data_IF_021882669003
#
_entry.id   IF_021882669003
#
_cell.length_a   1.000
_cell.length_b   1.000
_cell.length_c   1.000
_cell.angle_alpha   90.00
_cell.angle_beta   90.00
_cell.angle_gamma   90.00
#
_symmetry.space_group_name_H-M   'P 1'
#
loop_
_entity.id
_entity.type
_entity.pdbx_description
1 polymer ?
#
# COMPACT_ATOMS: atom_id res chain seq x y z
N UNK A 1 -16.80 -22.19 -19.34
CA UNK A 1 -16.32 -21.74 -20.71
C UNK A 1 -14.61 -21.92 -20.86
N UNK A 2 -13.75 -22.05 -19.67
CA UNK A 2 -12.78 -21.99 -19.70
C UNK A 2 -11.86 -24.28 -20.36
N UNK A 3 -12.95 -25.04 -20.02
CA UNK A 3 -12.45 -26.52 -20.46
C UNK A 3 -12.22 -26.12 -22.31
N UNK A 4 -13.14 -25.42 -22.34
CA UNK A 4 -13.25 -25.51 -24.63
C UNK A 4 -11.62 -24.87 -25.01
N UNK A 5 -11.41 -24.16 -24.38
CA UNK A 5 -10.38 -23.28 -24.92
C UNK A 5 -8.45 -24.18 -24.67
N UNK A 6 -8.67 -24.74 -23.57
CA UNK A 6 -7.94 -25.63 -23.30
C UNK A 6 -7.79 -26.77 -24.08
N UNK A 7 -8.63 -27.39 -24.27
CA UNK A 7 -8.69 -28.57 -25.47
C UNK A 7 -8.61 -27.90 -27.27
N UNK A 8 -9.21 -26.75 -27.24
CA UNK A 8 -8.34 -26.19 -28.35
C UNK A 8 -7.30 -25.78 -28.36
N UNK A 9 -6.45 -25.54 -27.68
CA UNK A 9 -4.94 -24.79 -27.43
C UNK A 9 -4.58 -26.16 -27.72
N UNK A 10 -4.58 -27.40 -26.83
CA UNK A 10 -3.64 -28.76 -26.68
C UNK A 10 -3.88 -29.26 -28.13
N UNK A 11 -5.26 -29.48 -28.55
CA UNK A 11 -5.21 -29.80 -29.76
C UNK A 11 -4.62 -28.90 -30.94
N UNK A 12 -4.67 -27.78 -31.09
CA UNK A 12 -3.81 -26.89 -32.13
C UNK A 12 -2.63 -27.15 -32.25
N UNK A 13 -1.74 -26.77 -31.03
CA UNK A 13 0.30 -26.82 -30.60
C UNK A 13 0.51 -28.27 -30.77
N UNK A 14 0.27 -29.05 -29.87
CA UNK A 14 0.55 -30.85 -30.23
C UNK A 14 0.41 -31.97 -31.50
N UNK A 15 -1.25 -31.73 -31.62
CA UNK A 15 -1.34 -32.40 -32.65
C UNK A 15 -0.74 -32.42 -34.20
N UNK A 16 -0.74 -31.32 -34.74
CA UNK A 16 0.24 -31.47 -35.89
C UNK A 16 1.58 -31.30 -35.81
N UNK A 17 2.19 -31.11 -34.43
CA UNK A 17 3.25 -31.39 -34.58
C UNK A 17 3.91 -32.71 -34.60
N UNK A 18 2.89 -33.74 -33.89
CA UNK A 18 3.09 -35.02 -33.69
C UNK A 18 2.97 -35.94 -35.43
N UNK A 19 2.09 -35.06 -35.66
CA UNK A 19 1.59 -35.47 -37.40
C UNK A 19 2.78 -35.48 -38.17
N UNK A 20 3.91 -34.43 -37.64
CA UNK A 20 4.50 -33.96 -38.93
C UNK A 20 5.71 -34.44 -38.60
N UNK A 21 6.10 -35.04 -37.25
CA UNK A 21 6.96 -35.77 -36.97
C UNK A 21 7.01 -37.14 -36.85
N UNK A 22 5.77 -37.29 -36.99
CA UNK A 22 5.57 -38.81 -37.01
C UNK A 22 5.77 -38.88 -39.04
N UNK A 23 5.16 -38.37 -39.47
CA UNK A 23 5.15 -38.48 -41.03
C UNK A 23 6.33 -38.14 -41.47
N UNK A 24 7.49 -37.37 -40.78
CA UNK A 24 8.79 -37.26 -41.57
C UNK A 24 9.51 -38.55 -40.92
N UNK A 25 9.39 -39.10 -40.01
CA UNK A 25 10.21 -40.22 -39.66
C UNK A 25 9.54 -40.98 -40.35
N UNK A 26 8.30 -41.43 -40.37
CA UNK A 26 7.87 -42.66 -41.53
C UNK A 26 8.30 -42.54 -42.78
N UNK A 27 8.10 -41.21 -43.44
CA UNK A 27 8.91 -41.04 -44.93
C UNK A 27 10.15 -41.32 -45.30
N UNK A 28 11.33 -40.81 -44.15
CA UNK A 28 12.94 -40.98 -44.09
C UNK A 28 13.37 -42.41 -43.95
N UNK A 29 12.30 -43.44 -42.96
CA UNK A 29 12.31 -44.74 -42.70
C UNK A 29 12.05 -45.28 -43.53
N UNK A 30 10.99 -45.17 -44.57
CA UNK A 30 10.41 -45.99 -45.67
C UNK A 30 11.55 -45.98 -46.90
N UNK A 31 12.42 -44.63 -47.27
CA UNK A 31 12.96 -44.66 -48.12
C UNK A 31 14.45 -45.35 -47.68
N UNK A 32 14.77 -44.85 -46.56
CA UNK A 32 16.24 -45.05 -46.23
C UNK A 32 16.01 -46.98 -45.95
N UNK A 33 15.08 -47.55 -45.46
CA UNK A 33 14.84 -49.04 -45.44
C UNK A 33 14.98 -49.77 -46.72
N UNK A 34 14.51 -48.66 -47.60
CA UNK A 34 14.07 -49.12 -49.39
C UNK A 34 15.24 -49.93 -49.56
N UNK A 35 15.85 -48.31 -49.95
CA UNK A 35 17.58 -48.15 -50.75
C UNK A 35 18.01 -49.49 -49.61
N UNK A 36 18.36 -48.98 -48.56
CA UNK A 36 19.36 -50.31 -47.75
C UNK A 36 19.10 -51.55 -48.33
N UNK A 37 18.24 -51.79 -48.19
CA UNK A 37 17.50 -53.50 -48.59
C UNK A 37 17.78 -53.78 -49.99
N UNK A 38 17.46 -52.80 -51.01
CA UNK A 38 17.70 -52.70 -52.19
C UNK A 38 19.50 -53.11 -52.22
N UNK A 39 20.10 -52.61 -51.93
CA UNK A 39 21.77 -52.70 -51.75
C UNK A 39 22.22 -53.86 -51.37
N UNK A 40 21.85 -54.58 -50.05
CA UNK A 40 21.74 -55.78 -49.82
C UNK A 40 21.61 -56.69 -50.54
N UNK A 41 20.12 -56.69 -51.09
CA UNK A 41 19.95 -57.68 -51.83
C UNK A 41 20.45 -58.00 -53.21
N UNK A 42 21.16 -56.60 -53.91
CA UNK A 42 22.30 -56.86 -54.91
C UNK A 42 23.41 -57.35 -54.44
N UNK A 43 23.95 -57.18 -53.12
CA UNK A 43 25.08 -57.48 -53.25
C UNK A 43 25.58 -58.99 -52.39
N UNK A 44 24.02 -59.85 -52.00
CA UNK A 44 23.98 -61.28 -51.53
C UNK A 44 22.83 -62.11 -52.43
N UNK A 45 22.54 -61.86 -53.77
CA UNK A 45 21.86 -62.69 -54.61
C UNK A 45 20.42 -63.33 -54.42
N UNK A 46 19.86 -62.75 -53.07
CA UNK A 46 18.84 -63.31 -52.59
C UNK A 46 17.69 -62.80 -53.12
N UNK A 47 16.29 -63.66 -53.50
CA UNK A 47 15.30 -63.19 -54.33
C UNK A 47 14.46 -62.40 -53.74
N UNK A 48 13.42 -61.70 -54.00
CA UNK A 48 13.14 -60.47 -52.94
C UNK A 48 12.14 -60.52 -52.59
N UNK A 49 11.04 -61.54 -52.39
CA UNK A 49 9.46 -61.04 -52.60
C UNK A 49 8.83 -61.12 -51.36
N UNK A 50 9.39 -62.37 -50.50
CA UNK A 50 8.84 -62.62 -48.98
C UNK A 50 9.31 -62.02 -48.46
N UNK A 51 10.52 -62.04 -47.49
CA UNK A 51 12.00 -61.01 -46.97
C UNK A 51 11.55 -59.74 -46.92
N UNK A 52 11.46 -59.00 -48.07
CA UNK A 52 11.15 -57.91 -48.37
C UNK A 52 9.76 -57.55 -47.87
N UNK A 53 8.50 -58.01 -47.91
CA UNK A 53 6.84 -57.77 -47.63
C UNK A 53 7.35 -57.79 -46.31
N UNK A 54 8.01 -58.64 -45.55
CA UNK A 54 8.06 -59.21 -43.90
C UNK A 54 8.74 -57.86 -43.12
N UNK A 55 9.47 -57.64 -43.50
CA UNK A 55 10.25 -56.49 -42.60
C UNK A 55 9.89 -55.56 -42.90
N UNK A 56 9.37 -54.77 -44.03
CA UNK A 56 8.33 -53.68 -44.28
C UNK A 56 6.45 -53.90 -43.23
N UNK A 57 6.71 -54.48 -43.08
CA UNK A 57 5.31 -54.94 -42.56
C UNK A 57 5.91 -54.85 -41.06
N UNK A 58 7.18 -55.74 -40.46
CA UNK A 58 7.64 -54.78 -39.25
C UNK A 58 7.85 -53.50 -39.05
N UNK A 59 8.77 -52.79 -40.19
CA UNK A 59 8.68 -51.71 -39.48
C UNK A 59 7.42 -51.12 -39.80
N UNK A 60 6.22 -51.12 -40.60
CA UNK A 60 5.39 -50.39 -39.89
C UNK A 60 4.72 -50.31 -38.75
N UNK A 61 4.87 -52.00 -38.51
CA UNK A 61 3.54 -52.19 -37.08
C UNK A 61 4.77 -51.35 -35.91
N UNK A 62 6.24 -51.41 -35.79
CA UNK A 62 6.94 -50.76 -34.88
C UNK A 62 6.80 -49.04 -35.35
N UNK A 63 6.61 -48.41 -36.17
CA UNK A 63 6.66 -47.10 -36.26
C UNK A 63 5.10 -46.85 -36.01
N UNK A 64 3.76 -47.45 -36.15
CA UNK A 64 2.55 -47.25 -35.40
C UNK A 64 2.87 -47.60 -34.52
N UNK A 65 3.07 -48.57 -33.51
CA UNK A 65 3.42 -48.51 -31.88
C UNK A 65 4.42 -47.41 -31.56
N UNK A 66 4.75 -46.96 -31.94
CA UNK A 66 6.39 -45.54 -31.42
C UNK A 66 5.48 -44.27 -32.04
N UNK A 67 4.39 -44.19 -32.69
CA UNK A 67 4.05 -42.94 -33.26
C UNK A 67 2.48 -43.16 -31.97
N UNK A 68 1.68 -44.32 -31.88
CA UNK A 68 1.21 -44.02 -30.80
C UNK A 68 1.47 -43.72 -29.26
N UNK A 69 2.52 -44.47 -28.97
CA UNK A 69 3.47 -43.78 -27.77
C UNK A 69 3.58 -42.42 -27.72
N UNK A 70 4.26 -42.19 -28.94
CA UNK A 70 4.71 -40.56 -28.72
C UNK A 70 3.41 -39.57 -28.71
N UNK A 71 2.28 -39.95 -29.14
CA UNK A 71 0.77 -39.49 -28.74
C UNK A 71 0.28 -39.07 -27.71
N UNK A 72 0.64 -40.63 -26.89
CA UNK A 72 -0.28 -40.22 -25.70
C UNK A 72 0.89 -39.66 -24.51
N UNK A 73 2.15 -39.69 -24.88
CA UNK A 73 3.64 -39.20 -24.15
C UNK A 73 3.42 -37.53 -24.07
N UNK A 74 3.01 -37.36 -25.70
CA UNK A 74 2.69 -36.02 -25.78
C UNK A 74 1.28 -35.31 -25.00
N UNK A 75 0.38 -36.05 -25.20
CA UNK A 75 -1.24 -35.46 -24.79
C UNK A 75 -0.91 -35.45 -22.92
N UNK A 76 0.01 -36.36 -22.48
CA UNK A 76 0.28 -36.41 -20.92
C UNK A 76 1.24 -35.54 -20.37
N UNK A 77 2.01 -34.67 -21.26
CA UNK A 77 3.02 -33.81 -20.95
C UNK A 77 2.05 -32.27 -21.22
N UNK A 78 1.17 -32.44 -22.30
CA UNK A 78 0.61 -30.74 -22.50
C UNK A 78 -0.26 -30.74 -21.82
N UNK A 79 -1.27 -32.00 -20.39
CA UNK A 79 -1.96 -31.96 -19.91
C UNK A 79 -1.47 -31.39 -18.80
N UNK A 80 -0.41 -32.04 -18.63
CA UNK A 80 0.41 -31.18 -17.06
C UNK A 80 1.34 -30.25 -17.21
N UNK A 81 1.19 -29.59 -18.32
CA UNK A 81 2.09 -28.06 -18.38
C UNK A 81 0.76 -27.15 -18.65
N UNK A 82 -0.68 -27.56 -18.85
CA UNK A 82 -2.07 -26.88 -18.73
C UNK A 82 -2.31 -26.56 -17.70
N UNK A 83 -1.70 -27.78 -17.32
CA UNK A 83 -2.81 -28.02 -15.67
C UNK A 83 -1.21 -26.99 -14.33
N UNK A 84 -0.23 -27.42 -14.54
CA UNK A 84 1.09 -26.78 -13.89
C UNK A 84 0.96 -25.50 -13.67
N UNK A 85 1.03 -24.63 -15.43
CA UNK A 85 1.42 -23.16 -15.97
C UNK A 85 0.65 -22.75 -15.96
N UNK A 86 -1.09 -23.36 -17.40
CA UNK A 86 -1.99 -21.72 -17.18
C UNK A 86 -2.65 -22.25 -16.54
N UNK A 87 -3.48 -23.31 -15.58
CA UNK A 87 -4.30 -23.24 -14.81
C UNK A 87 -4.05 -21.79 -13.53
N UNK A 88 -3.08 -21.87 -12.76
CA UNK A 88 -2.46 -20.84 -12.20
C UNK A 88 -2.42 -19.27 -12.50
N UNK A 89 -2.02 -19.27 -13.78
CA UNK A 89 -2.43 -17.98 -14.41
C UNK A 89 -4.12 -17.31 -15.25
N UNK A 90 -4.51 -18.29 -15.26
CA UNK A 90 -5.43 -17.68 -15.40
C UNK A 90 -6.67 -17.94 -14.20
N UNK A 91 -6.50 -18.27 -12.83
CA UNK A 91 -7.20 -17.69 -12.18
C UNK A 91 -6.49 -16.89 -11.21
N UNK A 92 -5.41 -16.03 -11.83
CA UNK A 92 -4.69 -14.75 -11.22
C UNK A 92 -5.54 -13.39 -12.24
N UNK A 93 -5.69 -14.23 -13.19
CA UNK A 93 -6.67 -13.46 -14.42
C UNK A 93 -7.93 -12.75 -13.70
N UNK A 94 -8.34 -14.07 -13.40
CA UNK A 94 -9.97 -14.08 -12.94
C UNK A 94 -9.95 -13.19 -11.21
N UNK A 95 -9.03 -13.15 -10.78
CA UNK A 95 -8.65 -12.87 -9.44
C UNK A 95 -8.71 -11.06 -9.22
N UNK A 96 -7.54 -11.25 -10.46
CA UNK A 96 -7.29 -9.79 -11.21
C UNK A 96 -8.88 -8.44 -11.36
N UNK A 97 -9.76 -9.36 -11.89
CA UNK A 97 -10.64 -9.10 -12.67
C UNK A 97 -11.76 -9.03 -11.18
N UNK A 98 -11.79 -9.87 -10.61
CA UNK A 98 -12.58 -9.76 -9.42
C UNK A 98 -12.25 -8.37 -8.18
N UNK A 99 -10.60 -8.44 -8.35
CA UNK A 99 -10.12 -6.77 -7.65
C UNK A 99 -10.61 -5.46 -8.22
N UNK A 100 -10.71 -5.57 -9.71
CA UNK A 100 -11.07 -4.51 -10.63
C UNK A 100 -12.52 -4.29 -10.48
N UNK A 101 -13.27 -5.34 -10.21
CA UNK A 101 -14.56 -5.32 -9.50
C UNK A 101 -14.90 -4.27 -8.12
N UNK A 102 -13.71 -4.59 -6.78
CA UNK A 102 -14.31 -4.28 -6.26
C UNK A 102 -13.78 -5.29 -4.87
N UNK A 103 -14.04 -6.88 -5.13
CA UNK A 103 -14.00 -7.23 -4.50
C UNK A 103 -12.06 -7.67 -3.76
N UNK A 104 -11.75 -7.15 -3.10
CA UNK A 104 -10.24 -6.55 -2.70
C UNK A 104 -9.68 -8.18 -1.78
N UNK A 105 -11.14 -8.76 -1.37
CA UNK A 105 -10.72 -10.28 -0.79
C UNK A 105 -10.31 -11.34 -1.81
N UNK A 106 -10.31 -11.41 -2.79
CA UNK A 106 -10.09 -12.07 -4.06
C UNK A 106 -8.46 -12.65 -3.50
N UNK A 107 -8.17 -13.82 -3.30
CA UNK A 107 -6.62 -14.00 -3.50
C UNK A 107 -6.61 -15.89 -4.58
N UNK A 108 -4.95 -15.93 -4.67
CA UNK A 108 -4.81 -16.59 -5.64
C UNK A 108 -4.03 -17.95 -4.77
N UNK A 109 -4.07 -19.32 -5.11
CA UNK A 109 -3.55 -19.96 -4.34
C UNK A 109 -1.87 -20.12 -4.43
N UNK A 110 -1.00 -19.90 -3.73
CA UNK A 110 0.60 -19.57 -3.71
C UNK A 110 1.22 -20.51 -3.09
N UNK A 111 0.41 -21.72 -3.11
CA UNK A 111 1.27 -23.10 -2.30
C UNK A 111 2.82 -23.49 -2.93
N UNK A 112 2.83 -22.93 -4.03
CA UNK A 112 3.68 -23.49 -5.10
C UNK A 112 5.12 -22.93 -4.66
N UNK A 113 6.24 -23.84 -4.78
CA UNK A 113 8.01 -23.48 -4.54
C UNK A 113 8.56 -23.35 -5.75
N UNK A 114 7.50 -22.88 -6.69
CA UNK A 114 8.49 -22.50 -8.54
C UNK A 114 8.25 -21.20 -8.44
N UNK A 115 8.49 -20.80 -10.21
CA UNK A 115 8.29 -19.27 -9.81
C UNK A 115 7.16 -18.45 -10.18
N UNK A 116 5.92 -19.67 -10.52
CA UNK A 116 4.70 -19.26 -10.60
C UNK A 116 4.11 -19.03 -8.93
N UNK A 117 4.78 -19.72 -8.54
CA UNK A 117 4.03 -19.82 -6.75
C UNK A 117 4.90 -18.44 -6.14
N UNK A 118 6.21 -17.78 -6.59
CA UNK A 118 6.37 -16.23 -6.19
C UNK A 118 5.88 -15.41 -6.76
N UNK A 119 4.78 -15.02 -8.19
CA UNK A 119 4.09 -14.55 -8.52
C UNK A 119 2.93 -14.42 -7.98
N UNK A 120 2.14 -15.24 -7.96
CA UNK A 120 1.21 -15.67 -6.86
C UNK A 120 0.91 -15.48 -5.37
N UNK A 121 2.39 -15.18 -4.82
CA UNK A 121 2.84 -14.50 -3.24
C UNK A 121 3.09 -13.15 -3.51
N UNK A 122 3.32 -12.82 -4.71
CA UNK A 122 3.43 -11.09 -5.01
C UNK A 122 1.98 -10.62 -5.31
N UNK A 123 1.22 -11.26 -5.94
CA UNK A 123 0.00 -10.82 -6.27
C UNK A 123 -1.08 -10.74 -4.83
N UNK A 124 -0.63 -12.05 -3.71
CA UNK A 124 -1.43 -11.95 -2.90
C UNK A 124 -1.43 -10.59 -1.80
N UNK A 125 0.43 -10.14 -1.87
CA UNK A 125 0.99 -9.38 -0.97
C UNK A 125 0.41 -7.93 -1.92
N UNK A 126 0.39 -7.65 -3.47
CA UNK A 126 -0.71 -6.46 -3.60
C UNK A 126 -2.14 -6.41 -3.78
N UNK A 127 -2.41 -7.49 -3.49
CA UNK A 127 -4.29 -7.63 -2.78
C UNK A 127 -3.99 -7.08 -1.66
N UNK A 128 -3.54 -7.72 -0.89
CA UNK A 128 -3.85 -7.53 0.75
C UNK A 128 -3.70 -6.04 0.88
N UNK A 129 -2.25 -5.37 0.42
CA UNK A 129 -2.31 -3.59 0.17
C UNK A 129 -3.24 -2.68 -0.05
N UNK A 130 -3.92 -3.57 -1.24
CA UNK A 130 -5.18 -2.88 -2.16
C UNK A 130 -6.71 -3.07 -1.05
N UNK A 131 -6.33 -3.98 -0.23
CA UNK A 131 -7.46 -4.44 0.79
C UNK A 131 -7.24 -3.39 1.77
N UNK A 132 -6.23 -3.25 2.40
CA UNK A 132 -5.88 -2.40 3.36
C UNK A 132 -6.06 -1.44 3.53
N UNK A 133 -5.86 -0.51 1.68
CA UNK A 133 -6.20 0.46 1.05
C UNK A 133 -7.72 1.37 1.62
N UNK A 134 -8.07 0.25 0.95
CA UNK A 134 -9.73 0.33 0.62
C UNK A 134 -10.36 0.64 1.92
N UNK A 135 -10.03 -0.62 2.86
CA UNK A 135 -10.48 -0.29 4.41
C UNK A 135 -10.24 1.09 5.33
N UNK A 136 -9.07 1.57 5.05
CA UNK A 136 -8.56 3.42 5.61
C UNK A 136 -9.36 3.85 4.76
N UNK A 137 -9.60 3.88 3.23
CA UNK A 137 -10.22 4.93 2.77
C UNK A 137 -11.67 5.07 3.25
N UNK A 138 -12.76 3.47 3.38
CA UNK A 138 -13.97 3.44 4.19
C UNK A 138 -13.83 3.95 5.72
N UNK A 139 -13.05 3.94 6.29
CA UNK A 139 -12.61 4.24 7.81
C UNK A 139 -12.72 5.79 7.57
N UNK A 140 -11.59 6.19 6.97
CA UNK A 140 -11.80 7.86 6.90
C UNK A 140 -13.04 8.63 6.03
N UNK A 141 -13.49 8.18 5.55
CA UNK A 141 -15.48 8.80 4.93
C UNK A 141 -16.06 8.82 6.05
N UNK A 142 -15.95 7.49 7.20
CA UNK A 142 -16.98 7.59 7.44
C UNK A 142 -16.55 8.39 8.93
N UNK A 143 -15.22 8.30 9.29
CA UNK A 143 -14.72 8.96 10.64
C UNK A 143 -15.20 10.69 9.96
N UNK A 144 -15.03 11.58 8.83
CA UNK A 144 -15.06 12.45 8.13
C UNK A 144 -16.71 13.00 8.35
N UNK A 145 -17.76 12.02 8.43
CA UNK A 145 -18.88 12.26 7.98
C UNK A 145 -19.24 12.39 9.39
N UNK A 146 -18.77 11.50 10.48
CA UNK A 146 -18.92 11.78 11.78
C UNK A 146 -18.55 13.36 12.34
N UNK A 147 -17.57 13.62 12.36
CA UNK A 147 -16.38 14.79 12.57
C UNK A 147 -17.55 16.13 11.94
N UNK A 148 -17.96 15.72 10.81
CA UNK A 148 -19.02 16.80 10.25
C UNK A 148 -20.24 17.07 10.57
N UNK A 149 -20.83 15.86 10.95
CA UNK A 149 -22.62 15.91 11.70
C UNK A 149 -22.69 16.78 12.64
N UNK A 150 -21.72 16.22 13.52
CA UNK A 150 -21.39 17.03 14.90
C UNK A 150 -21.78 18.73 14.84
N UNK A 151 -20.82 19.30 14.55
CA UNK A 151 -21.00 20.91 14.16
C UNK A 151 -22.30 21.05 13.59
N UNK A 152 -22.69 20.11 12.24
CA UNK A 152 -23.34 20.88 11.54
C UNK A 152 -25.16 20.88 12.70
N UNK A 153 -24.92 19.49 13.42
CA UNK A 153 -26.16 19.10 14.18
C UNK A 153 -26.41 20.35 14.92
N UNK A 154 -25.48 20.63 15.87
CA UNK A 154 -24.87 22.06 16.71
C UNK A 154 -25.09 23.23 16.08
N UNK A 155 -24.89 23.53 14.74
CA UNK A 155 -25.38 25.17 14.28
C UNK A 155 -27.00 24.69 13.66
N UNK A 156 -27.52 23.90 13.40
CA UNK A 156 -28.75 23.51 13.18
C UNK A 156 -29.94 23.53 14.59
N UNK A 157 -29.03 23.30 15.22
CA UNK A 157 -30.14 23.20 16.61
C UNK A 157 -29.95 24.81 17.01
N UNK A 158 -28.68 25.39 16.92
CA UNK A 158 -28.71 26.66 17.42
C UNK A 158 -29.45 27.78 16.70
N UNK A 159 -30.16 27.35 14.88
CA UNK A 159 -30.63 28.38 14.30
C UNK A 159 -32.08 27.81 14.62
N UNK A 160 -32.64 26.92 14.52
CA UNK A 160 -33.97 26.22 14.90
C UNK A 160 -34.32 27.34 16.86
N UNK A 161 -33.19 26.83 17.47
CA UNK A 161 -33.80 27.87 18.64
C UNK A 161 -34.15 29.13 18.68
N UNK A 162 -33.06 29.60 17.82
CA UNK A 162 -33.16 31.17 17.66
C UNK A 162 -34.90 31.73 16.42
N UNK A 163 -34.69 30.24 15.33
CA UNK A 163 -36.09 30.51 14.99
C UNK A 163 -37.78 30.42 15.82
N UNK A 164 -37.40 29.50 16.52
CA UNK A 164 -38.66 29.11 17.72
C UNK A 164 -38.79 30.20 18.80
N UNK A 165 -37.78 31.20 19.29
CA UNK A 165 -37.36 31.44 20.02
C UNK A 165 -37.08 30.98 21.27
N UNK A 166 -36.89 30.37 21.71
CA UNK A 166 -36.51 29.67 22.79
C UNK A 166 -34.82 29.87 23.00
N UNK A 167 -34.17 30.37 21.78
CA UNK A 167 -33.03 31.24 22.22
C UNK A 167 -32.73 32.51 21.89
N UNK A 168 -32.08 33.20 22.70
CA UNK A 168 -32.49 35.12 22.56
C UNK A 168 -31.44 35.33 21.41
N UNK A 169 -31.17 36.28 20.66
CA UNK A 169 -30.55 36.30 19.47
C UNK A 169 -29.56 37.64 19.91
N UNK A 170 -28.69 37.09 21.05
CA UNK A 170 -27.96 37.95 21.81
C UNK A 170 -26.41 37.71 21.62
N UNK A 171 -25.46 38.11 22.09
CA UNK A 171 -24.00 38.25 21.43
C UNK A 171 -22.98 37.08 21.38
N UNK A 172 -24.17 36.22 22.91
CA UNK A 172 -23.46 34.60 23.29
C UNK A 172 -23.78 34.07 22.51
N UNK A 173 -25.41 33.67 21.64
CA UNK A 173 -25.80 33.10 20.58
C UNK A 173 -24.93 32.66 19.25
N UNK A 174 -24.61 34.00 19.07
CA UNK A 174 -24.09 34.49 17.75
C UNK A 174 -22.90 34.09 17.97
N UNK A 175 -22.04 34.57 19.03
CA UNK A 175 -20.05 34.08 19.15
C UNK A 175 -20.26 31.93 19.29
N UNK A 176 -21.42 31.64 19.75
CA UNK A 176 -21.38 30.27 19.23
C UNK A 176 -21.47 29.57 18.27
N UNK A 177 -22.44 30.29 17.34
CA UNK A 177 -22.64 29.99 15.88
C UNK A 177 -20.97 30.21 14.99
N UNK A 178 -20.66 31.40 15.13
CA UNK A 178 -19.27 31.82 14.83
C UNK A 178 -18.30 30.86 15.26
N UNK A 179 -18.26 30.40 16.20
CA UNK A 179 -17.28 29.32 17.21
C UNK A 179 -16.98 27.83 16.33
N UNK A 180 -18.53 27.16 15.72
CA UNK A 180 -19.24 26.31 15.43
C UNK A 180 -18.81 26.21 13.77
N UNK A 181 -19.24 27.88 13.43
CA UNK A 181 -18.37 27.76 11.64
C UNK A 181 -17.02 27.88 11.49
N UNK A 182 -16.03 27.97 12.41
CA UNK A 182 -15.05 28.35 12.48
C UNK A 182 -14.15 27.09 12.74
N UNK A 183 -15.14 25.88 13.39
CA UNK A 183 -14.73 24.83 14.09
C UNK A 183 -15.07 23.72 12.28
N UNK A 184 -16.05 24.23 11.75
CA UNK A 184 -16.10 23.98 10.28
C UNK A 184 -14.95 23.68 9.52
N UNK A 185 -14.37 25.28 9.25
CA UNK A 185 -13.40 25.56 8.07
C UNK A 185 -12.30 24.69 8.69
N UNK A 186 -12.05 24.94 9.73
CA UNK A 186 -10.73 24.29 10.68
C UNK A 186 -10.74 22.57 9.67
N UNK A 187 -11.83 22.22 10.35
CA UNK A 187 -11.88 20.98 10.16
C UNK A 187 -11.45 20.09 8.39
N UNK A 188 -12.19 21.23 7.46
CA UNK A 188 -12.51 21.24 6.05
C UNK A 188 -10.80 21.15 5.55
N UNK A 189 -10.18 22.42 5.84
CA UNK A 189 -8.78 22.74 6.01
C UNK A 189 -7.57 21.69 6.15
N UNK A 190 -8.13 21.00 7.64
CA UNK A 190 -7.44 19.68 7.95
C UNK A 190 -7.36 18.47 7.00
N UNK A 191 -8.84 18.58 6.60
CA UNK A 191 -8.82 17.21 5.58
C UNK A 191 -8.23 17.56 4.92
N UNK A 192 -8.32 18.81 3.84
CA UNK A 192 -7.32 18.63 2.51
C UNK A 192 -6.07 19.24 2.69
N UNK A 193 -5.14 19.40 4.08
CA UNK A 193 -3.85 19.10 4.39
C UNK A 193 -3.68 17.46 4.18
N UNK A 194 -4.62 16.53 5.22
CA UNK A 194 -4.14 15.46 5.25
C UNK A 194 -4.66 14.44 3.67
N UNK A 195 -5.18 15.26 3.08
CA UNK A 195 -4.87 14.51 0.98
C UNK A 195 -4.18 14.86 0.97
N UNK A 196 -3.36 15.88 0.41
CA UNK A 196 -2.36 16.67 0.23
C UNK A 196 -0.74 15.77 0.99
N UNK A 197 -0.85 15.29 2.37
CA UNK A 197 0.10 14.75 2.82
C UNK A 197 0.24 13.19 2.35
N UNK A 198 -0.90 12.82 2.01
CA UNK A 198 -1.31 11.16 1.51
C UNK A 198 -0.53 11.45 -0.19
N UNK A 199 -0.74 12.25 -0.99
CA UNK A 199 -0.32 12.59 -2.23
C UNK A 199 1.55 12.61 -2.08
N UNK A 200 1.82 13.42 -0.61
CA UNK A 200 3.22 13.73 -0.92
C UNK A 200 3.99 12.38 -1.03
N UNK A 201 3.75 11.27 -0.25
CA UNK A 201 4.70 10.17 -0.78
C UNK A 201 4.88 9.79 -1.99
N UNK A 202 4.12 10.38 -3.24
CA UNK A 202 4.36 9.60 -4.54
C UNK A 202 5.35 10.74 -5.32
N UNK A 203 5.82 12.36 -3.88
CA UNK A 203 6.46 13.44 -4.89
C UNK A 203 7.19 14.26 -3.74
N UNK A 204 8.14 14.19 -3.33
CA UNK A 204 8.84 14.69 -2.33
C UNK A 204 9.94 15.30 -2.94
N UNK A 205 10.38 16.78 -3.27
CA UNK A 205 11.36 17.40 -3.65
C UNK A 205 12.65 18.30 -2.33
N UNK A 206 13.15 16.27 -2.91
CA UNK A 206 14.51 16.31 -1.16
C UNK A 206 15.56 17.57 -1.49
N UNK A 207 15.67 18.41 -1.04
CA UNK A 207 16.91 19.45 -0.71
C UNK A 207 17.87 19.15 0.68
N UNK A 208 19.40 20.04 0.82
CA UNK A 208 19.43 20.26 2.09
C UNK A 208 18.65 21.32 2.91
N UNK A 209 18.02 20.81 4.36
CA UNK A 209 17.24 21.40 4.90
C UNK A 209 17.87 21.77 6.22
N UNK A 210 18.13 22.95 6.67
CA UNK A 210 18.58 23.61 8.30
C UNK A 210 17.67 22.80 8.84
N UNK A 211 17.41 22.47 10.03
CA UNK A 211 16.23 21.97 10.42
C UNK A 211 16.12 23.25 11.98
N UNK A 212 17.32 23.74 12.65
CA UNK A 212 16.49 24.66 13.17
C UNK A 212 16.44 25.85 12.94
N UNK A 213 16.73 26.21 11.66
CA UNK A 213 15.83 27.63 10.96
C UNK A 213 14.34 27.16 10.87
N UNK A 214 14.06 26.17 10.22
CA UNK A 214 12.40 25.45 10.03
C UNK A 214 11.95 25.98 11.46
N UNK A 215 12.46 25.23 12.35
CA UNK A 215 11.73 24.96 13.88
C UNK A 215 11.78 26.44 14.29
N UNK A 216 13.03 27.52 13.71
CA UNK A 216 12.84 28.64 14.95
C UNK A 216 11.66 29.68 13.92
N UNK A 217 11.22 29.31 12.46
CA UNK A 217 10.60 30.32 11.83
C UNK A 217 9.30 29.85 12.30
N UNK A 218 8.81 28.48 12.26
CA UNK A 218 7.77 28.35 13.37
C UNK A 218 7.10 28.56 14.61
N UNK A 219 8.71 28.75 15.23
CA UNK A 219 8.49 29.38 16.65
C UNK A 219 8.07 31.03 16.31
N UNK A 220 8.54 31.73 15.70
CA UNK A 220 8.51 32.81 15.89
C UNK A 220 7.10 33.42 14.88
N UNK A 221 5.94 32.25 13.99
CA UNK A 221 5.08 32.55 13.30
C UNK A 221 3.75 32.18 14.75
N UNK A 222 4.27 31.53 15.63
CA UNK A 222 3.45 31.13 16.89
C UNK A 222 3.88 32.14 18.00
N UNK A 223 4.64 32.86 18.20
CA UNK A 223 5.19 34.09 19.19
C UNK A 223 4.11 35.04 19.87
N UNK A 224 3.18 35.35 19.40
CA UNK A 224 1.90 35.96 19.97
C UNK A 224 0.93 34.67 21.00
N UNK A 225 0.78 33.52 20.18
CA UNK A 225 0.12 32.97 21.32
C UNK A 225 0.84 31.97 22.73
N UNK A 226 2.29 32.05 21.81
CA UNK A 226 2.93 31.59 23.08
C UNK A 226 3.06 32.34 24.25
N UNK A 227 3.25 33.52 23.91
CA UNK A 227 3.28 35.14 24.67
C UNK A 227 1.69 35.18 25.26
N UNK A 228 0.59 35.19 25.15
CA UNK A 228 -0.47 35.05 25.57
C UNK A 228 -1.04 34.13 26.42
N UNK A 229 -0.13 33.02 26.60
CA UNK A 229 -0.36 31.57 27.42
C UNK A 229 1.13 31.70 27.87
N UNK A 230 1.77 32.81 27.91
CA UNK A 230 2.87 32.78 29.34
C UNK A 230 3.99 31.90 29.29
N UNK A 231 4.16 30.88 27.68
CA UNK A 231 4.39 29.78 27.46
C UNK A 231 6.31 29.95 27.25
N UNK A 232 7.09 29.02 28.18
CA UNK A 232 8.44 29.28 28.26
C UNK A 232 8.85 27.80 27.02
N UNK A 233 9.58 28.56 26.25
CA UNK A 233 9.92 27.91 24.88
C UNK A 233 11.42 27.86 25.09
N UNK A 234 12.47 26.38 25.33
CA UNK A 234 13.67 26.35 25.06
C UNK A 234 14.05 25.44 24.04
N UNK A 235 15.26 25.45 23.29
CA UNK A 235 15.44 25.39 21.78
C UNK A 235 17.07 24.78 22.53
N UNK A 236 17.02 23.42 22.01
CA UNK A 236 18.78 23.11 22.33
C UNK A 236 18.78 21.97 21.28
N UNK A 237 19.95 22.23 20.40
CA UNK A 237 20.02 21.76 18.98
C UNK A 237 21.50 21.14 18.82
N UNK A 238 21.56 19.95 18.94
CA UNK A 238 22.99 19.39 18.64
C UNK A 238 23.64 20.11 17.21
N UNK A 239 25.15 20.65 17.26
CA UNK A 239 25.70 20.73 16.21
C UNK A 239 26.17 20.11 15.26
N UNK A 240 26.28 18.27 15.66
CA UNK A 240 25.85 17.57 14.41
C UNK A 240 24.15 17.27 13.94
N UNK A 241 23.14 18.00 14.45
CA UNK A 241 21.70 17.39 13.81
C UNK A 241 21.37 18.57 13.24
N UNK A 242 21.91 19.32 12.00
CA UNK A 242 21.52 20.31 11.53
C UNK A 242 20.81 20.76 10.53
N UNK A 243 21.49 19.61 10.01
CA UNK A 243 21.24 19.86 8.12
C UNK A 243 20.71 17.89 7.72
N UNK A 244 19.68 18.22 7.32
CA UNK A 244 18.63 17.09 6.81
C UNK A 244 18.07 16.76 5.20
N UNK A 245 17.89 15.95 4.27
CA UNK A 245 17.29 15.78 3.42
C UNK A 245 16.00 15.50 3.37
N UNK A 246 15.30 16.55 3.05
CA UNK A 246 14.17 16.96 3.26
C UNK A 246 13.41 17.73 1.94
N UNK A 247 11.75 18.04 1.84
CA UNK A 247 11.08 18.69 1.38
C UNK A 247 10.76 19.67 2.50
N UNK A 248 11.44 20.86 2.82
CA UNK A 248 11.53 22.02 2.93
C UNK A 248 9.63 22.52 3.57
N UNK A 249 9.12 22.36 2.22
CA UNK A 249 7.91 22.98 2.72
C UNK A 249 6.82 21.81 3.21
N UNK A 250 7.17 20.35 2.80
CA UNK A 250 6.40 19.42 4.21
C UNK A 250 6.99 19.52 5.35
N UNK A 251 8.18 19.75 5.38
CA UNK A 251 8.82 19.25 6.91
C UNK A 251 8.37 20.95 7.62
N UNK A 252 7.74 22.19 7.47
CA UNK A 252 7.34 23.22 8.17
C UNK A 252 6.25 22.88 8.34
N UNK A 253 5.08 21.95 6.99
CA UNK A 253 4.12 21.67 7.75
C UNK A 253 4.15 20.67 9.00
N UNK A 254 5.02 19.62 8.77
CA UNK A 254 4.58 18.67 10.29
C UNK A 254 5.34 19.52 11.49
N UNK A 255 6.71 20.49 11.06
CA UNK A 255 7.19 21.24 12.53
C UNK A 255 5.32 22.11 13.17
N UNK A 256 5.16 22.33 11.98
CA UNK A 256 3.62 23.62 12.19
C UNK A 256 3.12 22.85 13.59
N UNK A 257 2.32 21.89 12.62
CA UNK A 257 1.46 21.10 13.32
C UNK A 257 1.79 20.40 14.62
N UNK A 258 3.15 20.47 15.11
CA UNK A 258 3.64 19.85 16.25
C UNK A 258 3.81 20.76 17.59
N UNK A 259 3.97 22.35 16.53
CA UNK A 259 4.49 23.46 17.77
C UNK A 259 2.50 23.77 17.97
N UNK A 260 1.88 23.69 16.96
CA UNK A 260 0.49 24.33 17.29
C UNK A 260 -0.14 22.88 18.27
N UNK A 261 0.28 21.76 17.87
CA UNK A 261 -0.24 21.07 19.51
C UNK A 261 0.51 21.01 20.98
N UNK A 262 1.85 21.94 20.79
CA UNK A 262 2.21 22.09 22.32
C UNK A 262 1.54 23.56 22.35
N UNK A 263 1.68 24.28 21.24
CA UNK A 263 0.60 25.77 22.07
C UNK A 263 -1.02 24.91 22.10
N UNK A 264 -1.87 24.28 22.09
CA UNK A 264 -3.35 23.99 22.38
C UNK A 264 -2.83 23.00 23.66
N UNK A 265 -1.90 22.38 24.17
CA UNK A 265 -2.24 21.48 24.98
C UNK A 265 -1.48 22.19 26.16
N UNK A 266 -0.29 22.46 26.36
CA UNK A 266 0.59 23.17 27.30
C UNK A 266 -0.51 24.15 28.10
N UNK A 267 -0.65 23.97 29.54
CA UNK A 267 -1.47 25.08 30.56
C UNK A 267 -0.73 26.48 29.96
N UNK A 268 -1.16 27.34 31.11
CA UNK A 268 -0.68 28.54 30.67
C UNK A 268 0.41 28.71 31.64
N UNK A 269 1.31 29.24 31.12
CA UNK A 269 2.82 29.37 31.89
C UNK A 269 3.42 28.24 32.08
N UNK A 270 3.36 27.04 31.42
CA UNK A 270 3.77 25.96 31.10
C UNK A 270 5.09 26.11 29.95
N UNK A 271 5.49 25.07 30.00
CA UNK A 271 7.27 25.07 29.45
C UNK A 271 7.02 23.73 28.32
N UNK A 272 7.47 25.04 27.23
CA UNK A 272 7.93 23.55 26.21
C UNK A 272 9.55 23.64 25.82
N UNK A 273 9.89 22.32 25.36
CA UNK A 273 11.36 21.81 24.88
C UNK A 273 11.72 21.56 23.96
N UNK A 274 11.96 21.69 22.92
CA UNK A 274 12.30 21.36 21.66
C UNK A 274 13.88 20.86 21.47
N UNK A 275 14.46 19.49 21.54
CA UNK A 275 15.84 19.41 21.01
C UNK A 275 16.18 18.42 19.61
N UNK A 276 17.20 18.61 19.14
CA UNK A 276 17.65 17.93 17.91
C UNK A 276 18.68 16.99 18.43
N UNK A 277 19.06 16.03 17.88
CA UNK A 277 19.42 14.78 18.62
C UNK A 277 20.24 13.82 17.46
N UNK A 278 21.60 13.43 17.07
CA UNK A 278 22.00 12.82 16.04
C UNK A 278 21.90 11.02 16.79
N UNK A 279 21.25 10.44 15.89
CA UNK A 279 21.19 8.84 16.00
C UNK A 279 21.96 7.78 14.95
N UNK A 280 21.82 6.71 15.19
CA UNK A 280 22.32 6.30 14.67
C UNK A 280 21.35 6.04 13.02
N UNK A 281 20.46 6.18 13.11
CA UNK A 281 19.59 6.29 11.74
C UNK A 281 19.50 7.43 10.99
N UNK A 282 19.50 8.93 11.72
CA UNK A 282 19.58 10.13 11.60
C UNK A 282 19.50 11.28 12.18
N UNK A 283 18.78 11.76 12.21
CA UNK A 283 18.67 13.25 13.16
C UNK A 283 16.96 12.97 14.01
N UNK A 284 16.96 13.25 15.05
CA UNK A 284 15.47 12.94 15.82
C UNK A 284 15.64 14.33 16.41
N UNK A 285 13.98 14.67 16.51
CA UNK A 285 13.82 16.32 16.79
C UNK A 285 12.42 15.90 17.90
N UNK A 286 13.05 16.14 19.17
CA UNK A 286 11.84 15.81 20.05
C UNK A 286 11.11 17.27 20.65
N UNK A 287 9.60 16.99 20.58
CA UNK A 287 9.27 18.25 21.20
C UNK A 287 8.60 17.87 22.50
N UNK A 288 9.52 18.30 24.06
CA UNK A 288 8.40 18.01 25.60
C UNK A 288 7.70 19.56 25.78
N UNK A 289 6.24 19.11 26.31
CA UNK A 289 5.69 19.97 26.92
C UNK A 289 5.29 19.36 28.14
N UNK A 290 4.76 20.61 29.09
CA UNK A 290 4.22 20.12 29.86
C UNK A 290 2.33 19.95 29.57
N UNK A 291 2.03 18.48 30.00
CA UNK A 291 0.69 18.26 29.68
C UNK A 291 0.03 17.45 30.86
N UNK A 292 -1.34 17.31 30.71
CA UNK A 292 -2.08 16.42 31.86
C UNK A 292 -1.43 14.81 30.94
N UNK A 293 -1.72 13.99 32.12
CA UNK A 293 -1.11 12.52 31.66
C UNK A 293 -1.93 11.78 30.70
N UNK A 294 -1.66 11.38 29.64
CA UNK A 294 -2.41 10.68 28.39
C UNK A 294 -2.16 9.27 28.92
N UNK A 295 -3.02 8.32 29.20
CA UNK A 295 -3.02 6.78 29.73
C UNK A 295 -2.19 6.15 28.73
N UNK A 296 -1.30 5.36 28.89
CA UNK A 296 -0.39 4.70 28.52
C UNK A 296 -1.27 3.92 27.08
N UNK A 297 -2.22 3.57 27.12
CA UNK A 297 -3.18 2.30 26.42
C UNK A 297 -3.47 3.79 25.02
N UNK A 298 -3.59 4.47 25.03
CA UNK A 298 -3.94 6.01 24.60
C UNK A 298 -2.51 6.21 23.59
N UNK A 299 -1.14 6.69 24.75
CA UNK A 299 0.11 6.58 23.04
C UNK A 299 0.16 5.81 22.26
N UNK A 300 -0.09 4.77 21.64
CA UNK A 300 0.16 4.75 20.65
C UNK A 300 -0.67 4.95 19.35
N UNK A 301 -2.43 5.21 19.73
CA UNK A 301 -3.12 5.82 18.78
C UNK A 301 -2.90 7.36 18.67
N UNK A 302 -1.82 7.93 19.20
CA UNK A 302 -2.04 9.64 19.12
C UNK A 302 -1.53 9.98 17.77
N UNK A 303 -1.09 8.86 17.12
CA UNK A 303 -0.97 8.90 15.51
C UNK A 303 -2.27 8.74 14.69
N UNK A 304 -3.12 8.26 15.20
CA UNK A 304 -4.45 7.82 14.22
C UNK A 304 -5.17 8.72 13.95
N UNK A 305 -5.72 9.27 12.86
CA UNK A 305 -6.60 9.96 12.31
C UNK A 305 -7.84 9.96 12.67
N UNK A 306 -8.26 11.40 13.85
CA UNK A 306 -9.45 11.82 14.32
C UNK A 306 -9.25 11.14 15.45
N UNK A 307 -7.97 10.74 16.35
CA UNK A 307 -7.65 10.37 17.58
C UNK A 307 -7.70 11.29 18.20
N UNK A 308 -8.26 11.08 19.70
CA UNK A 308 -7.99 11.99 20.86
C UNK A 308 -8.17 11.44 22.15
N UNK A 309 -7.35 11.51 22.92
CA UNK A 309 -6.81 10.71 23.83
C UNK A 309 -8.35 11.24 24.84
N UNK A 310 -8.93 12.42 25.14
CA UNK A 310 -9.99 13.01 26.03
C UNK A 310 -10.82 13.89 25.07
N UNK A 311 -11.64 13.25 25.03
CA UNK A 311 -12.82 14.01 24.53
C UNK A 311 -13.70 15.17 24.97
N UNK A 312 -13.48 15.40 26.39
CA UNK A 312 -13.96 16.45 27.35
C UNK A 312 -13.25 17.89 26.80
N UNK A 313 -12.13 17.71 27.19
CA UNK A 313 -11.56 19.08 27.36
C UNK A 313 -10.94 19.43 25.80
N UNK A 314 -10.83 18.45 25.15
CA UNK A 314 -10.09 18.62 23.45
C UNK A 314 -11.62 19.43 22.42
N UNK A 315 -12.96 19.51 22.96
CA UNK A 315 -13.79 20.07 22.24
C UNK A 315 -13.50 21.93 22.69
N UNK A 316 -12.94 22.23 23.47
CA UNK A 316 -12.58 23.52 24.23
C UNK A 316 -11.53 24.35 23.52
N UNK A 317 -10.56 22.76 23.18
CA UNK A 317 -9.03 23.26 22.38
C UNK A 317 -9.21 23.44 20.92
N UNK A 318 -10.42 22.78 20.29
CA UNK A 318 -10.56 23.13 18.84
C UNK A 318 -9.66 22.45 17.82
N UNK A 319 -9.42 20.98 17.89
CA UNK A 319 -9.00 20.45 16.88
C UNK A 319 -9.30 19.38 16.85
N UNK A 320 -9.21 18.48 15.06
CA UNK A 320 -10.10 17.67 14.34
C UNK A 320 -9.26 16.13 14.73
N UNK A 321 -8.36 16.23 15.76
CA UNK A 321 -7.75 15.20 16.10
C UNK A 321 -5.96 14.65 14.64
N UNK A 322 -6.53 15.21 13.56
CA UNK A 322 -5.78 15.08 12.42
C UNK A 322 -4.20 15.53 12.40
N UNK A 323 -4.06 16.86 13.35
CA UNK A 323 -2.62 17.21 13.24
C UNK A 323 -1.33 16.33 13.15
N UNK A 324 -1.47 15.62 14.69
CA UNK A 324 -0.58 14.30 14.66
C UNK A 324 -0.45 13.39 13.35
N UNK A 325 -1.45 12.78 12.60
CA UNK A 325 -1.53 12.34 11.39
C UNK A 325 -0.92 12.52 10.04
N UNK A 326 -0.98 13.78 9.75
CA UNK A 326 -0.21 14.88 8.85
C UNK A 326 1.30 14.30 9.56
N UNK A 327 1.69 14.57 10.78
CA UNK A 327 2.87 14.54 11.35
C UNK A 327 3.61 13.79 10.52
N UNK A 328 2.89 12.27 11.23
CA UNK A 328 2.95 10.93 10.54
C UNK A 328 3.55 10.88 9.48
N UNK A 329 2.10 10.93 8.33
CA UNK A 329 2.62 10.62 7.11
C UNK A 329 3.38 11.69 6.34
N UNK A 330 3.80 12.81 6.53
CA UNK A 330 4.57 13.42 6.21
C UNK A 330 5.99 13.04 6.10
N UNK A 331 6.42 12.58 7.83
CA UNK A 331 7.46 12.16 8.44
C UNK A 331 8.14 10.73 7.48
N UNK A 332 7.16 9.43 7.53
CA UNK A 332 6.97 8.44 6.78
C UNK A 332 7.43 8.56 5.68
N UNK A 333 6.58 9.71 4.60
CA UNK A 333 6.93 9.92 3.39
C UNK A 333 8.51 10.31 3.08
N UNK A 334 9.26 10.83 4.03
CA UNK A 334 10.23 10.96 4.12
C UNK A 334 11.45 9.71 4.16
N UNK A 335 10.70 8.55 5.04
CA UNK A 335 11.44 7.51 5.22
C UNK A 335 11.74 7.44 6.60
N UNK A 336 11.52 8.63 7.37
CA UNK A 336 11.24 8.69 9.01
C UNK A 336 10.64 7.96 9.46
N UNK A 337 10.65 8.40 11.05
CA UNK A 337 9.69 7.67 12.17
C UNK A 337 9.23 8.77 13.29
N UNK A 338 8.12 8.34 12.98
CA UNK A 338 7.37 9.33 14.69
C UNK A 338 7.26 8.42 15.90
N UNK A 339 6.85 8.95 16.90
CA UNK A 339 6.80 8.45 18.36
C UNK A 339 6.42 9.41 19.73
N UNK A 340 5.83 8.73 20.09
CA UNK A 340 5.23 9.75 21.28
C UNK A 340 5.58 9.17 22.98
N UNK A 341 5.82 9.60 23.57
CA UNK A 341 5.86 8.89 25.67
C UNK A 341 5.05 9.96 26.17
N UNK A 342 4.28 9.76 27.33
CA UNK A 342 3.68 10.33 28.07
C UNK A 342 4.51 10.27 29.34
N UNK A 343 4.43 11.02 30.13
CA UNK A 343 5.06 11.34 31.26
C UNK A 343 3.90 11.42 32.61
N UNK A 344 4.66 11.86 34.19
CA UNK A 344 3.73 12.28 35.03
C UNK A 344 3.61 14.09 34.72
N UNK A 345 3.09 14.78 34.19
CA UNK A 345 3.09 16.23 34.00
C UNK A 345 3.74 16.33 32.30
N UNK A 346 3.63 15.31 31.67
CA UNK A 346 4.94 16.14 30.32
C UNK A 346 4.20 14.65 29.63
N UNK A 347 4.60 15.22 28.13
CA UNK A 347 4.38 14.66 26.79
C UNK A 347 5.74 15.11 25.58
N UNK A 348 6.22 14.02 25.42
CA UNK A 348 7.04 13.95 24.86
C UNK A 348 6.68 13.32 22.91
N UNK A 349 6.40 13.97 22.15
CA UNK A 349 6.61 14.16 20.92
C UNK A 349 7.88 13.86 20.13
N UNK A 350 8.15 13.23 19.48
CA UNK A 350 9.44 13.17 18.37
C UNK A 350 9.62 12.44 16.93
N UNK A 351 9.75 13.38 16.02
CA UNK A 351 10.10 12.40 14.63
C UNK A 351 11.65 11.96 14.41
N UNK A 352 11.96 11.40 13.67
CA UNK A 352 13.15 10.90 13.02
C UNK A 352 13.68 10.79 11.43
N UNK A 353 14.41 11.58 11.47
CA UNK A 353 14.39 11.56 9.53
C UNK A 353 16.02 10.75 9.25
N UNK A 354 15.64 10.12 7.84
CA UNK A 354 17.18 9.20 7.57
C UNK A 354 18.02 10.30 7.09
N UNK A 355 19.17 10.40 6.88
CA UNK A 355 20.31 11.45 6.47
C UNK A 355 19.98 11.38 4.90
#
# INVERSE_FOLDING_TARGET
MSIRLHWKLMLATTLPVIIVITGIIWLAFDQLAADYFMVLMDKYMVSPTETHRAFLTAVHRYLLWAGLVALVLSFLLSYLLTRRVLRPLLQMAEASRQIAAGNFTARVEAARRDEIGEVGKAFNRMADSLEQLERLRKSMVADVAHELRTPLTNLRGYLEGLSDGVLSPDRATFVMLQQENLRLVNLVEDLGQLARADAARAFLERSPVDLPACINEMLALYRLSLEEKQLKVTTRFAADAVLVSADRGKLLQAVRNLVDNCCKYTPESGSITIRSTRTPRGVRVELRNDSPKVPAEDVPFLFERFFRADHSRSRAAGGAGIGLAIVKELIEAHGGQVGAASGEGEMVVWFELPD
#
